data_IF_562937469811
#
_entry.id   IF_562937469811
#
_cell.length_a   1.000
_cell.length_b   1.000
_cell.length_c   1.000
_cell.angle_alpha   90.00
_cell.angle_beta   90.00
_cell.angle_gamma   90.00
#
_symmetry.space_group_name_H-M   'P 1'
#
loop_
_entity.id
_entity.type
_entity.pdbx_description
1 polymer ?
#
# COMPACT_ATOMS: atom_id res chain seq x y z
N UNK A 1 17.85 -16.53 -6.03
CA UNK A 1 16.90 -16.23 -5.68
C UNK A 1 17.42 -15.39 -4.55
N UNK A 2 16.35 -13.80 -4.90
CA UNK A 2 16.59 -12.53 -4.08
C UNK A 2 16.19 -12.47 -2.39
N UNK A 3 14.86 -12.73 -2.63
CA UNK A 3 14.16 -12.70 -1.03
C UNK A 3 13.29 -13.54 -0.99
N UNK A 4 12.57 -13.95 0.30
CA UNK A 4 11.65 -14.67 0.18
C UNK A 4 10.91 -14.35 1.89
N UNK A 5 9.79 -13.81 1.53
CA UNK A 5 9.35 -13.24 3.07
C UNK A 5 9.73 -11.74 3.17
N UNK A 6 8.59 -10.97 3.49
CA UNK A 6 8.94 -9.65 3.61
C UNK A 6 7.84 -9.31 4.73
N UNK A 7 8.78 -7.93 5.70
CA UNK A 7 7.79 -7.56 7.02
C UNK A 7 6.70 -6.66 6.40
N UNK A 8 5.95 -6.81 5.54
CA UNK A 8 4.54 -6.42 5.20
C UNK A 8 3.72 -6.73 5.13
N UNK A 9 2.56 -6.03 5.38
CA UNK A 9 0.94 -6.68 5.73
C UNK A 9 0.49 -5.68 4.80
N UNK A 10 -0.49 -6.90 3.76
CA UNK A 10 -0.46 -7.85 3.66
C UNK A 10 0.60 -8.40 3.02
N UNK A 11 0.86 -9.62 2.72
CA UNK A 11 1.85 -10.00 1.67
C UNK A 11 3.19 -10.82 2.17
N UNK A 12 2.68 -11.56 3.62
CA UNK A 12 4.38 -12.28 4.28
C UNK A 12 5.09 -13.02 3.28
N UNK A 13 4.44 -13.98 2.20
CA UNK A 13 5.08 -14.37 1.44
C UNK A 13 5.29 -13.72 -0.15
N UNK A 14 5.67 -12.98 -0.57
CA UNK A 14 6.56 -12.19 -1.70
C UNK A 14 7.64 -13.33 -1.91
N UNK A 15 8.13 -13.77 -3.07
CA UNK A 15 9.02 -13.72 -3.56
C UNK A 15 9.73 -13.19 -4.67
N UNK A 16 10.73 -13.19 -4.42
CA UNK A 16 11.74 -12.33 -6.23
C UNK A 16 12.81 -13.17 -6.04
N UNK A 17 13.48 -13.64 -7.39
CA UNK A 17 13.96 -14.46 -8.05
C UNK A 17 14.43 -14.32 -9.73
N UNK A 18 15.93 -14.21 -9.52
CA UNK A 18 16.56 -13.44 -10.96
C UNK A 18 16.90 -14.89 -11.53
N UNK A 19 16.39 -15.42 -13.21
CA UNK A 19 17.15 -16.26 -13.60
C UNK A 19 18.56 -16.32 -14.08
N UNK A 20 19.17 -16.85 -14.79
CA UNK A 20 20.31 -17.15 -15.22
C UNK A 20 20.50 -16.26 -16.06
N UNK A 21 19.37 -16.49 -16.95
CA UNK A 21 19.30 -15.43 -18.22
C UNK A 21 18.76 -13.52 -17.80
N UNK A 22 18.83 -14.15 -16.62
CA UNK A 22 18.82 -12.54 -15.88
C UNK A 22 17.16 -12.16 -15.94
N UNK A 23 16.07 -12.73 -16.11
CA UNK A 23 15.14 -12.85 -16.04
C UNK A 23 14.27 -12.96 -15.00
N UNK A 24 13.61 -11.93 -14.10
CA UNK A 24 12.62 -11.69 -12.88
C UNK A 24 11.92 -12.52 -12.67
N UNK A 25 11.31 -13.46 -11.42
CA UNK A 25 10.55 -13.69 -11.18
C UNK A 25 10.20 -13.26 -9.66
N UNK A 26 8.84 -13.05 -9.87
CA UNK A 26 7.91 -12.31 -8.66
C UNK A 26 7.02 -13.37 -8.31
N UNK A 27 7.05 -14.39 -7.27
CA UNK A 27 5.60 -15.56 -7.07
C UNK A 27 5.37 -14.40 -5.94
N UNK A 28 3.85 -14.38 -5.95
CA UNK A 28 2.85 -13.51 -5.30
C UNK A 28 2.17 -14.95 -4.64
N UNK A 29 2.15 -14.32 -3.37
CA UNK A 29 0.73 -15.20 -2.75
C UNK A 29 -0.57 -15.43 -3.67
N UNK A 30 -0.82 -16.60 -3.11
CA UNK A 30 -2.61 -16.89 -3.92
C UNK A 30 -3.70 -15.84 -3.13
N UNK A 31 -3.66 -15.53 -1.78
CA UNK A 31 -4.65 -14.46 -0.96
C UNK A 31 -4.83 -13.45 -2.00
N UNK A 32 -6.48 -13.03 -2.65
CA UNK A 32 -5.79 -11.58 -3.66
C UNK A 32 -5.69 -10.11 -3.07
N UNK A 33 -5.93 -10.41 -1.54
CA UNK A 33 -5.48 -9.09 -1.33
C UNK A 33 -3.90 -8.78 -1.22
N UNK A 34 -3.31 -9.78 -0.78
CA UNK A 34 -1.88 -10.20 -0.63
C UNK A 34 -1.19 -10.08 -2.05
N UNK A 35 -1.94 -10.46 -3.12
CA UNK A 35 -1.59 -10.37 -4.28
C UNK A 35 -1.68 -8.76 -4.79
N UNK A 36 -2.56 -8.76 -4.70
CA UNK A 36 -2.73 -7.25 -4.96
C UNK A 36 -2.00 -6.00 -4.41
N UNK A 37 -1.82 -5.97 -2.75
CA UNK A 37 -0.58 -5.56 -2.43
C UNK A 37 0.84 -5.88 -3.06
N UNK A 38 0.99 -7.09 -3.31
CA UNK A 38 2.15 -7.62 -3.88
C UNK A 38 2.54 -6.74 -5.22
N UNK A 39 1.36 -6.70 -6.14
CA UNK A 39 1.24 -6.35 -7.55
C UNK A 39 1.81 -4.74 -7.51
N UNK A 40 1.10 -4.51 -6.43
CA UNK A 40 1.24 -3.15 -6.41
C UNK A 40 2.59 -2.07 -5.26
N UNK A 41 3.31 -3.14 -4.72
CA UNK A 41 4.22 -2.56 -3.72
C UNK A 41 5.72 -3.35 -4.25
N UNK A 42 5.75 -4.27 -5.13
CA UNK A 42 6.72 -5.13 -5.67
C UNK A 42 6.81 -4.95 -7.29
N UNK A 43 5.71 -5.54 -7.95
CA UNK A 43 6.19 -5.55 -9.22
C UNK A 43 5.89 -4.40 -9.62
N UNK A 44 4.68 -3.21 -9.74
CA UNK A 44 5.03 -2.13 -10.16
C UNK A 44 6.37 -1.47 -10.05
N UNK A 45 6.69 -1.37 -8.95
CA UNK A 45 8.34 -0.86 -8.74
C UNK A 45 9.54 -1.20 -9.54
N UNK A 46 9.38 -2.53 -9.54
CA UNK A 46 10.33 -3.57 -10.34
C UNK A 46 10.16 -2.91 -11.78
N UNK A 47 9.01 -2.87 -12.68
CA UNK A 47 8.61 -2.63 -14.36
C UNK A 47 9.47 -1.37 -13.97
N UNK A 48 8.87 -0.55 -13.07
CA UNK A 48 9.27 1.31 -13.22
C UNK A 48 11.13 1.30 -13.75
N UNK A 49 11.56 0.67 -12.55
CA UNK A 49 13.03 0.14 -12.33
C UNK A 49 13.71 -0.30 -13.83
N UNK A 50 13.51 -1.24 -14.31
CA UNK A 50 13.10 -2.29 -15.59
C UNK A 50 12.71 -1.19 -16.65
N UNK A 51 12.09 -0.56 -16.35
CA UNK A 51 11.54 0.77 -18.08
C UNK A 51 12.84 2.07 -17.54
N UNK A 52 13.47 2.48 -16.74
CA UNK A 52 14.10 3.25 -16.56
C UNK A 52 13.19 4.67 -15.88
N UNK A 53 12.23 4.47 -15.47
CA UNK A 53 11.29 5.50 -14.92
C UNK A 53 11.72 5.78 -13.66
N UNK A 54 11.33 7.07 -13.14
CA UNK A 54 11.61 7.60 -11.62
C UNK A 54 10.74 6.72 -10.67
N UNK A 55 11.57 6.30 -9.18
CA UNK A 55 10.65 5.84 -8.82
C UNK A 55 9.41 6.71 -8.17
N UNK A 56 8.26 5.91 -7.91
CA UNK A 56 7.04 6.45 -7.66
C UNK A 56 7.09 6.78 -5.99
N UNK A 57 6.37 8.36 -5.83
CA UNK A 57 6.15 9.08 -4.94
C UNK A 57 5.32 9.16 -3.88
N UNK A 58 4.36 8.82 -2.88
CA UNK A 58 3.56 8.73 -2.72
C UNK A 58 3.04 10.27 -1.49
N UNK A 59 2.36 10.94 -1.24
CA UNK A 59 1.45 11.51 -0.91
C UNK A 59 1.51 11.81 0.64
N UNK A 60 2.19 12.92 1.06
CA UNK A 60 2.17 12.91 2.43
C UNK A 60 0.85 13.44 3.52
N UNK A 61 0.21 12.61 3.70
CA UNK A 61 -1.72 12.95 4.10
C UNK A 61 -1.43 12.84 5.80
N UNK A 62 -2.33 13.21 6.41
CA UNK A 62 -2.79 13.39 7.89
C UNK A 62 -3.63 11.72 7.65
N UNK A 63 -3.80 11.25 8.77
CA UNK A 63 -4.74 10.11 9.68
C UNK A 63 -5.90 10.76 9.80
N UNK A 64 -6.63 10.47 9.47
CA UNK A 64 -8.35 11.06 10.52
C UNK A 64 -8.36 9.67 11.66
N UNK A 65 -8.25 8.75 11.51
CA UNK A 65 -8.67 7.63 12.59
C UNK A 65 -7.41 6.83 13.01
N UNK A 66 -7.46 6.43 14.20
CA UNK A 66 -6.83 5.91 14.84
C UNK A 66 -5.98 4.93 14.56
N UNK A 67 -4.94 4.15 14.48
CA UNK A 67 -4.54 2.84 14.08
C UNK A 67 -3.98 2.24 15.50
N UNK A 68 -3.87 0.80 15.92
CA UNK A 68 -3.64 -0.06 16.90
C UNK A 68 -2.10 -0.07 16.31
N UNK A 69 -1.09 -0.12 16.99
CA UNK A 69 0.18 -0.87 17.35
C UNK A 69 0.64 -1.83 16.71
N UNK A 70 1.54 -1.83 15.92
CA UNK A 70 2.32 -2.79 14.96
C UNK A 70 3.61 -2.65 14.90
N UNK A 71 4.34 -3.00 15.32
CA UNK A 71 5.49 -2.55 15.81
C UNK A 71 6.47 -3.38 14.89
N UNK A 72 5.97 -4.90 14.20
CA UNK A 72 7.01 -4.93 13.61
C UNK A 72 6.52 -5.09 11.67
N UNK A 73 5.43 -4.67 11.15
CA UNK A 73 4.97 -4.73 10.22
C UNK A 73 4.69 -3.21 9.62
N UNK A 74 5.55 -3.06 8.60
CA UNK A 74 5.21 -1.81 6.94
C UNK A 74 3.45 -2.45 6.79
N UNK A 75 2.91 -1.47 7.14
CA UNK A 75 0.88 -1.56 6.93
C UNK A 75 0.50 -1.12 5.38
N UNK A 76 0.37 -1.83 4.64
CA UNK A 76 -0.67 -1.28 3.20
C UNK A 76 -1.70 -1.86 3.39
N UNK A 77 -2.34 -0.61 3.57
CA UNK A 77 -3.87 -0.31 4.26
C UNK A 77 -4.53 -0.27 2.84
N UNK A 78 -5.84 -0.60 2.72
CA UNK A 78 -6.92 0.37 2.00
C UNK A 78 -7.41 1.14 2.57
N UNK A 79 -7.61 2.49 2.02
CA UNK A 79 -7.86 3.72 2.51
C UNK A 79 -8.64 4.29 1.40
N UNK A 80 -9.50 5.54 2.45
CA UNK A 80 -10.09 6.51 0.96
C UNK A 80 -9.18 8.07 1.57
N UNK A 81 -8.77 8.90 0.61
CA UNK A 81 -8.14 9.87 0.31
C UNK A 81 -9.24 10.88 0.20
N UNK A 82 -9.75 11.47 1.00
CA UNK A 82 -10.35 12.69 0.59
C UNK A 82 -9.78 13.91 0.86
N UNK A 83 -10.61 15.05 0.13
CA UNK A 83 -10.34 16.35 -0.08
C UNK A 83 -11.13 17.21 0.63
N UNK A 84 -10.89 18.02 1.97
CA UNK A 84 -12.25 18.43 2.60
C UNK A 84 -12.58 19.74 1.89
N UNK A 85 -13.37 21.05 2.08
CA UNK A 85 -13.61 22.30 2.14
C UNK A 85 -12.92 23.00 1.76
N UNK A 86 -12.22 22.75 3.14
CA UNK A 86 -11.19 23.45 2.73
C UNK A 86 -9.88 23.69 2.03
N UNK A 87 -9.83 22.62 1.23
CA UNK A 87 -8.50 22.03 0.18
C UNK A 87 -7.71 21.06 0.89
N UNK A 88 -8.03 20.93 2.09
CA UNK A 88 -7.09 19.77 2.84
C UNK A 88 -6.82 18.48 2.32
N UNK A 89 -6.18 18.01 2.00
CA UNK A 89 -6.07 16.24 2.25
C UNK A 89 -6.33 15.38 3.76
N UNK A 90 -7.13 14.36 3.42
CA UNK A 90 -7.06 13.52 4.44
C UNK A 90 -7.26 11.97 4.41
N UNK A 91 -6.59 10.90 5.03
CA UNK A 91 -6.81 9.92 4.65
C UNK A 91 -7.52 8.82 5.77
N UNK A 92 -8.56 8.30 5.51
CA UNK A 92 -9.18 7.11 6.34
C UNK A 92 -8.98 5.77 6.10
N UNK A 93 -8.65 5.04 6.64
CA UNK A 93 -8.00 3.58 6.88
C UNK A 93 -9.13 3.15 7.08
N UNK A 94 -9.70 2.05 6.02
CA UNK A 94 -11.02 1.27 5.56
C UNK A 94 -11.65 0.50 6.99
N UNK A 95 -12.39 -0.25 7.42
CA UNK A 95 -12.57 -1.21 8.20
C UNK A 95 -12.20 -2.47 7.67
N UNK A 96 -11.94 -3.63 8.32
CA UNK A 96 -11.73 -5.07 7.87
C UNK A 96 -10.47 -5.34 7.15
N UNK A 97 -9.70 -4.33 7.40
CA UNK A 97 -8.35 -5.24 6.93
C UNK A 97 -7.55 -6.57 6.78
N UNK A 98 -8.58 -7.57 7.18
CA UNK A 98 -8.28 -8.89 7.20
C UNK A 98 -7.70 -9.35 5.46
N UNK A 99 -6.73 -9.82 5.08
CA UNK A 99 -6.58 -10.43 4.09
C UNK A 99 -7.44 -10.96 2.94
N UNK A 100 -8.54 -12.16 3.85
CA UNK A 100 -9.13 -12.45 2.64
C UNK A 100 -10.72 -11.72 2.68
N UNK A 101 -10.16 -10.10 3.36
CA UNK A 101 -11.70 -9.13 2.97
C UNK A 101 -11.13 -8.52 1.74
N UNK A 102 -12.19 -8.92 0.57
CA UNK A 102 -11.57 -8.40 -0.94
C UNK A 102 -12.59 -7.01 -1.02
N UNK A 103 -14.12 -6.95 -0.09
CA UNK A 103 -14.72 -5.72 -0.44
C UNK A 103 -13.85 -4.44 -0.19
N UNK A 104 -13.06 -4.14 0.89
CA UNK A 104 -12.90 -2.93 1.16
C UNK A 104 -11.54 -2.20 -0.05
N UNK A 105 -11.62 -3.11 -0.49
CA UNK A 105 -10.39 -2.73 -1.97
C UNK A 105 -11.20 -2.20 -2.69
N UNK A 106 -12.23 -3.03 -3.33
CA UNK A 106 -13.05 -2.32 -4.15
C UNK A 106 -14.05 -0.70 -3.66
N UNK A 107 -13.67 -0.32 -2.21
CA UNK A 107 -14.38 1.11 -1.63
C UNK A 107 -12.88 1.87 -1.69
N UNK A 108 -11.54 1.63 -1.72
CA UNK A 108 -10.76 1.99 -1.77
C UNK A 108 -10.84 3.19 -2.94
N UNK A 109 -10.35 4.23 -3.07
CA UNK A 109 -9.59 5.19 -3.85
C UNK A 109 -7.91 5.15 -3.85
N UNK A 110 -7.61 4.70 -2.70
CA UNK A 110 -6.41 5.03 -2.46
C UNK A 110 -5.05 3.89 -1.06
N UNK A 111 -4.12 3.86 -1.19
CA UNK A 111 -3.71 2.90 -0.44
C UNK A 111 -2.80 3.65 0.59
N UNK A 112 -2.90 3.38 1.94
CA UNK A 112 -1.91 4.23 2.97
C UNK A 112 -0.71 3.11 3.52
N UNK A 113 0.35 3.75 3.17
CA UNK A 113 1.26 2.71 3.38
C UNK A 113 1.80 3.89 5.20
N UNK A 114 1.83 2.75 6.42
CA UNK A 114 2.22 3.32 7.47
C UNK A 114 3.52 2.06 7.68
N UNK A 115 4.65 2.83 7.87
CA UNK A 115 5.66 2.12 8.36
C UNK A 115 5.53 1.53 10.28
N UNK A 116 5.82 0.39 10.39
CA UNK A 116 6.33 0.31 11.74
C UNK A 116 5.75 1.45 12.94
N UNK A 117 4.91 0.97 13.76
CA UNK A 117 4.28 1.75 15.03
C UNK A 117 4.04 1.01 16.23
N UNK A 118 5.35 1.52 17.03
CA UNK A 118 5.33 1.19 18.37
C UNK A 118 3.69 0.94 19.68
N UNK A 119 3.44 2.51 19.53
CA UNK A 119 2.19 2.65 19.79
C UNK A 119 1.29 3.00 19.67
N UNK A 120 1.07 2.76 18.35
CA UNK A 120 0.28 2.77 17.11
C UNK A 120 0.22 3.85 16.94
N UNK A 121 -0.75 4.31 15.55
CA UNK A 121 -0.58 5.55 14.82
C UNK A 121 -2.39 6.41 15.39
N UNK A 122 -1.75 7.75 16.19
CA UNK A 122 -2.96 8.94 16.12
C UNK A 122 -3.28 9.53 14.82
N UNK A 123 -5.20 9.96 15.49
CA UNK A 123 -4.87 10.96 14.32
C UNK A 123 -4.38 12.02 13.93
N UNK A 124 -3.94 12.44 12.70
CA UNK A 124 -3.16 13.37 12.77
C UNK A 124 -1.44 13.08 12.26
N UNK A 125 -1.24 11.50 12.50
CA UNK A 125 0.21 11.23 12.20
C UNK A 125 -0.51 10.84 10.61
N UNK A 126 1.57 11.48 10.05
CA UNK A 126 1.64 11.50 8.44
C UNK A 126 1.48 10.22 8.06
N UNK A 127 0.67 9.36 7.25
CA UNK A 127 0.84 8.12 5.87
C UNK A 127 1.34 8.25 4.97
N UNK A 128 2.17 7.77 4.42
CA UNK A 128 2.48 7.92 2.76
C UNK A 128 0.69 7.52 1.50
N UNK A 129 0.50 8.09 1.29
CA UNK A 129 -0.46 7.54 0.48
C UNK A 129 -0.17 7.55 -0.91
N UNK A 130 -0.91 6.26 -1.72
CA UNK A 130 -0.40 5.79 -3.13
C UNK A 130 -1.53 5.64 -3.63
N UNK A 131 -1.75 5.85 -5.01
CA UNK A 131 -2.84 5.88 -6.04
C UNK A 131 -2.85 4.03 -6.11
N UNK A 132 -4.03 3.33 -6.47
CA UNK A 132 -4.58 2.50 -6.65
C UNK A 132 -3.78 1.08 -7.69
N UNK A 133 -2.84 1.89 -8.50
CA UNK A 133 -1.79 1.22 -9.10
C UNK A 133 -1.44 2.52 -9.95
N UNK A 134 -0.12 1.86 -10.87
CA UNK A 134 0.44 2.87 -11.62
C UNK A 134 -0.59 3.74 -12.66
N UNK A 135 -1.30 3.37 -13.18
CA UNK A 135 -2.56 4.06 -13.84
C UNK A 135 -3.46 4.58 -13.42
N UNK A 136 -4.13 4.31 -12.31
CA UNK A 136 -4.52 5.18 -11.36
C UNK A 136 -4.04 5.99 -10.19
N UNK A 137 -3.51 6.84 -10.10
CA UNK A 137 -2.22 7.45 -9.12
C UNK A 137 -3.48 8.06 -8.15
N UNK A 138 -2.81 8.77 -6.82
CA UNK A 138 -3.89 8.78 -6.02
C UNK A 138 -4.53 10.10 -6.43
N UNK A 139 -6.12 10.22 -6.55
CA UNK A 139 -6.92 10.78 -6.57
C UNK A 139 -8.38 10.91 -5.80
N UNK A 140 -8.30 12.08 -5.04
CA UNK A 140 -9.29 12.07 -3.80
C UNK A 140 -10.31 12.12 -4.18
N UNK A 141 -11.30 11.60 -3.47
CA UNK A 141 -12.36 11.49 -3.06
C UNK A 141 -13.38 13.17 -2.86
N UNK A 142 -14.02 13.97 -3.15
CA UNK A 142 -14.66 15.28 -2.63
C UNK A 142 -15.33 14.69 -1.35
N UNK A 143 -14.83 15.18 -0.49
CA UNK A 143 -15.71 15.06 1.08
C UNK A 143 -17.13 15.43 0.96
N UNK A 144 -18.13 14.88 0.92
CA UNK A 144 -19.77 15.16 1.50
C UNK A 144 -19.75 16.62 2.10
#
# INVERSE_FOLDING_TARGET
>A
MLFHKVAVRPGKPVLLARFADGALYVGLPGNPMASAAGLRFFVEPALRGLLGMPAERGLQVVLETPMQARPLWRQHLRARLTCSAAGVLCVQILPQQESFRVAPLLQANAWAVLEPQDQGAAPGTTAQVFGLGHLQPAAPAIAP
#
